data_IF_619722543882
#
_entry.id   IF_619722543882
#
_cell.length_a   1.000
_cell.length_b   1.000
_cell.length_c   1.000
_cell.angle_alpha   90.00
_cell.angle_beta   90.00
_cell.angle_gamma   90.00
#
_symmetry.space_group_name_H-M   'P 1'
#
loop_
_entity.id
_entity.type
_entity.pdbx_description
1 polymer ?
#
# COMPACT_ATOMS: atom_id res chain seq x y z
N UNK A 1 -10.66 11.33 -7.51
CA UNK A 1 -9.99 12.48 -6.17
C UNK A 1 -8.78 11.66 -5.87
N UNK A 2 -8.02 12.71 -4.91
CA UNK A 2 -6.87 11.94 -4.81
C UNK A 2 -7.09 12.03 -3.28
N UNK A 3 -6.53 10.73 -2.34
CA UNK A 3 -6.74 10.73 -0.87
C UNK A 3 -5.35 11.10 -0.44
N UNK A 4 -5.12 10.91 0.80
CA UNK A 4 -4.17 10.99 1.72
C UNK A 4 -3.24 9.80 1.65
N UNK A 5 -1.68 9.86 1.21
CA UNK A 5 -1.23 8.79 1.35
C UNK A 5 -0.70 8.34 2.57
N UNK A 6 -1.33 6.89 2.80
CA UNK A 6 -1.86 6.21 4.43
C UNK A 6 -0.70 5.59 4.66
N UNK A 7 -0.11 4.78 3.76
CA UNK A 7 0.77 3.36 3.44
C UNK A 7 2.00 4.08 4.21
N UNK A 8 2.85 5.23 3.98
CA UNK A 8 3.77 5.26 4.40
C UNK A 8 3.98 5.57 6.17
N UNK A 9 3.12 6.27 6.02
CA UNK A 9 3.34 6.56 7.60
C UNK A 9 2.57 4.96 8.41
N UNK A 10 1.80 4.24 7.86
CA UNK A 10 1.28 3.53 8.71
C UNK A 10 2.43 2.26 8.60
N UNK A 11 3.36 2.14 8.00
CA UNK A 11 4.32 1.62 7.46
C UNK A 11 5.92 2.17 8.89
N UNK A 12 5.64 3.21 8.89
CA UNK A 12 6.77 3.95 10.06
C UNK A 12 6.52 3.66 11.25
N UNK A 13 5.02 3.84 11.41
CA UNK A 13 4.55 3.80 12.60
C UNK A 13 4.16 2.13 13.41
N UNK A 14 4.23 1.21 12.33
CA UNK A 14 4.28 0.24 12.92
C UNK A 14 5.43 -0.59 12.82
N UNK A 15 6.69 -0.01 12.49
CA UNK A 15 7.97 -0.39 12.85
C UNK A 15 8.33 0.11 13.49
N UNK A 16 8.11 1.42 13.89
CA UNK A 16 8.73 2.24 15.06
C UNK A 16 8.04 1.53 16.53
N UNK A 17 6.93 1.02 16.49
CA UNK A 17 6.16 0.50 18.30
C UNK A 17 6.50 -0.54 17.92
N UNK A 18 6.01 -1.51 17.23
CA UNK A 18 6.14 -2.57 17.24
C UNK A 18 7.53 -3.65 16.37
N UNK A 19 8.16 -2.81 15.34
CA UNK A 19 9.54 -3.75 14.25
C UNK A 19 10.74 -3.38 15.68
N UNK A 20 11.85 -4.14 15.24
CA UNK A 20 13.09 -4.42 15.71
C UNK A 20 14.23 -3.96 14.68
N UNK A 21 13.78 -3.67 13.28
CA UNK A 21 14.56 -3.55 12.09
C UNK A 21 15.06 -1.95 11.93
N UNK A 22 15.98 -1.74 11.36
CA UNK A 22 15.76 -0.26 10.61
C UNK A 22 15.21 0.03 9.70
N UNK A 23 14.45 1.30 9.01
CA UNK A 23 14.05 1.65 8.31
C UNK A 23 14.85 1.37 6.59
N UNK A 24 15.89 1.90 6.93
CA UNK A 24 17.27 1.42 5.77
C UNK A 24 16.60 -0.22 5.57
N UNK A 25 17.18 -1.32 6.61
CA UNK A 25 17.30 -2.45 6.28
C UNK A 25 15.73 -2.62 6.08
N UNK A 26 14.18 -2.55 6.66
CA UNK A 26 13.54 -2.87 5.72
C UNK A 26 12.86 -2.08 4.14
N UNK A 27 13.90 -1.19 4.10
CA UNK A 27 13.14 -0.67 2.60
C UNK A 27 14.47 -1.15 2.02
N UNK A 28 15.16 -1.22 2.05
CA UNK A 28 16.25 -2.19 1.26
C UNK A 28 15.99 -2.70 -0.05
N UNK A 29 15.24 -4.12 -0.47
CA UNK A 29 14.44 -4.97 -0.98
C UNK A 29 13.42 -3.66 -1.80
N UNK A 30 13.03 -2.86 -1.38
CA UNK A 30 12.03 -2.20 -2.00
C UNK A 30 12.51 -1.12 -2.64
N UNK A 31 13.75 -0.71 -2.24
CA UNK A 31 14.65 0.31 -3.27
C UNK A 31 15.30 -0.36 -4.09
N UNK A 32 15.80 -1.74 -3.99
CA UNK A 32 16.37 -2.76 -5.15
C UNK A 32 15.29 -2.68 -6.11
N UNK A 33 13.95 -2.95 -6.11
CA UNK A 33 13.23 -3.34 -6.79
C UNK A 33 13.03 -1.86 -7.51
N UNK A 34 13.16 -0.56 -7.06
CA UNK A 34 12.66 0.69 -7.57
C UNK A 34 13.74 1.01 -8.81
N UNK A 35 15.25 0.28 -8.21
CA UNK A 35 16.27 1.01 -9.19
C UNK A 35 16.45 -0.15 -10.41
N UNK A 36 15.68 -1.06 -10.29
CA UNK A 36 15.18 -1.97 -11.66
C UNK A 36 15.29 -3.60 -11.24
N UNK A 37 14.18 -3.81 -12.34
CA UNK A 37 14.03 -5.30 -12.32
C UNK A 37 13.39 -5.52 -13.42
N UNK A 38 13.54 -6.84 -13.82
CA UNK A 38 12.77 -7.62 -15.06
C UNK A 38 11.46 -7.78 -15.22
N UNK A 39 10.19 -7.14 -15.33
CA UNK A 39 9.37 -7.02 -15.38
C UNK A 39 8.52 -8.08 -15.77
N UNK A 40 7.51 -8.82 -14.68
CA UNK A 40 6.67 -9.94 -15.44
C UNK A 40 5.87 -9.93 -16.91
N UNK A 41 5.32 -10.52 -17.38
CA UNK A 41 4.87 -10.76 -18.30
C UNK A 41 3.17 -10.16 -18.17
N UNK A 42 2.75 -10.59 -17.30
CA UNK A 42 1.36 -10.06 -16.85
C UNK A 42 1.46 -8.44 -16.49
N UNK A 43 2.41 -7.72 -15.91
CA UNK A 43 2.36 -6.56 -15.53
C UNK A 43 2.47 -5.67 -16.69
N UNK A 44 3.26 -6.04 -17.38
CA UNK A 44 3.51 -5.32 -18.57
C UNK A 44 2.46 -5.53 -19.56
N UNK A 45 2.25 -6.85 -19.88
CA UNK A 45 0.45 -6.41 -20.86
C UNK A 45 -0.56 -6.03 -19.77
N UNK A 46 -0.49 -5.87 -18.80
CA UNK A 46 -1.62 -4.90 -17.91
C UNK A 46 -1.43 -3.53 -18.50
N UNK A 47 -0.20 -3.41 -18.05
CA UNK A 47 -0.13 -1.75 -18.82
C UNK A 47 -0.24 -1.36 -20.10
N UNK A 48 -0.15 -2.10 -21.22
CA UNK A 48 -0.55 -2.35 -22.65
C UNK A 48 -1.32 -1.89 -22.67
N UNK A 49 -2.43 -2.92 -22.16
CA UNK A 49 -4.04 -2.88 -22.38
C UNK A 49 -4.79 -1.48 -21.95
N UNK A 50 -3.58 -0.68 -20.90
CA UNK A 50 -4.29 0.17 -20.12
C UNK A 50 -3.74 1.49 -20.42
N UNK A 51 -2.62 1.45 -22.04
CA UNK A 51 -1.84 2.51 -22.16
C UNK A 51 -2.87 3.86 -22.20
N UNK A 52 -3.88 3.69 -23.67
CA UNK A 52 -4.69 4.89 -23.50
C UNK A 52 -4.73 5.21 -22.61
N UNK A 53 -5.43 5.06 -21.40
CA UNK A 53 -5.87 6.17 -19.51
C UNK A 53 -4.58 6.71 -19.33
N UNK A 54 -3.34 5.43 -19.39
CA UNK A 54 -2.17 6.04 -18.67
C UNK A 54 -1.56 7.39 -19.04
N UNK A 55 -2.04 7.24 -20.69
CA UNK A 55 -1.54 8.58 -21.58
C UNK A 55 -2.09 9.77 -20.98
N UNK A 56 -3.30 10.00 -20.28
CA UNK A 56 -4.17 10.54 -19.79
C UNK A 56 -3.13 11.33 -18.59
N UNK A 57 -2.51 10.69 -17.86
CA UNK A 57 -1.65 11.25 -16.89
C UNK A 57 -0.26 11.34 -16.97
N UNK A 58 0.13 12.42 -16.98
CA UNK A 58 2.14 12.83 -17.64
C UNK A 58 2.70 11.80 -17.12
N UNK A 59 2.58 11.99 -15.40
CA UNK A 59 3.80 11.60 -14.64
C UNK A 59 3.30 10.28 -14.91
N UNK A 60 2.14 9.29 -15.11
CA UNK A 60 2.25 7.72 -15.23
C UNK A 60 2.84 7.55 -16.62
N UNK A 61 2.46 8.49 -17.45
CA UNK A 61 3.04 8.43 -18.86
C UNK A 61 4.54 7.92 -18.74
N UNK A 62 5.32 8.82 -17.82
CA UNK A 62 6.47 8.86 -18.02
C UNK A 62 7.10 7.94 -17.33
N UNK A 63 6.71 6.93 -16.51
CA UNK A 63 7.18 5.46 -15.62
C UNK A 63 6.39 4.57 -16.41
N UNK A 64 5.20 4.80 -16.79
CA UNK A 64 4.90 3.23 -16.97
C UNK A 64 5.43 2.77 -18.90
N UNK A 65 5.21 3.97 -19.57
CA UNK A 65 5.31 3.85 -21.20
C UNK A 65 6.61 4.32 -21.77
N UNK A 66 7.74 3.44 -21.79
CA UNK A 66 9.19 4.02 -22.04
C UNK A 66 9.10 3.84 -22.99
N UNK A 67 8.42 3.48 -24.34
CA UNK A 67 8.30 3.11 -25.74
C UNK A 67 7.14 3.91 -26.43
N UNK A 68 6.78 5.36 -26.12
CA UNK A 68 5.41 6.44 -26.35
C UNK A 68 6.04 6.65 -28.03
N UNK A 69 4.72 6.39 -28.86
CA UNK A 69 4.59 6.01 -30.39
C UNK A 69 5.43 5.13 -30.87
N UNK A 70 5.51 3.77 -30.26
CA UNK A 70 5.62 2.85 -30.84
C UNK A 70 4.94 1.32 -30.91
N UNK A 71 4.56 0.68 -31.62
CA UNK A 71 3.19 -0.28 -31.84
C UNK A 71 2.85 -0.91 -30.24
N UNK A 72 4.27 -1.34 -29.54
CA UNK A 72 4.00 -1.59 -27.96
C UNK A 72 4.24 -0.49 -27.40
N UNK A 73 3.83 0.13 -26.19
CA UNK A 73 4.39 1.40 -25.75
C UNK A 73 4.52 1.25 -24.30
N UNK A 74 4.03 -0.15 -23.59
CA UNK A 74 4.76 -0.59 -22.30
C UNK A 74 5.89 -1.62 -22.23
N UNK A 75 6.73 -1.26 -21.48
CA UNK A 75 7.70 -2.13 -21.77
C UNK A 75 7.51 -3.60 -22.06
N UNK A 76 8.84 -4.01 -22.57
CA UNK A 76 8.66 -5.96 -22.76
C UNK A 76 8.78 -6.83 -21.33
N UNK A 77 8.25 -7.78 -21.85
CA UNK A 77 8.58 -8.79 -20.62
C UNK A 77 9.53 -8.89 -20.63
N UNK A 78 10.60 -8.95 -19.36
CA UNK A 78 11.88 -8.92 -18.70
C UNK A 78 12.61 -8.04 -19.17
N UNK A 79 11.81 -7.21 -19.69
CA UNK A 79 12.69 -5.45 -19.63
C UNK A 79 12.70 -5.14 -18.41
N UNK A 80 14.11 -4.61 -18.27
CA UNK A 80 14.71 -3.38 -17.02
C UNK A 80 13.27 -2.46 -16.70
N UNK A 81 12.32 -2.90 -15.77
CA UNK A 81 11.18 -1.56 -15.61
C UNK A 81 11.98 -0.73 -14.45
N UNK A 82 12.16 0.49 -14.22
CA UNK A 82 12.55 1.26 -13.33
C UNK A 82 11.47 2.39 -12.90
N UNK A 83 11.43 2.82 -11.46
CA UNK A 83 10.90 3.71 -10.50
C UNK A 83 11.40 4.97 -9.96
N UNK A 84 12.26 5.34 -10.54
CA UNK A 84 13.51 6.51 -10.51
C UNK A 84 13.21 7.18 -9.28
N UNK A 85 12.02 7.87 -9.71
CA UNK A 85 11.71 9.31 -8.63
C UNK A 85 11.08 8.18 -6.89
N UNK A 86 10.36 6.86 -7.36
CA UNK A 86 10.16 6.34 -5.66
C UNK A 86 11.85 5.97 -5.14
N UNK A 87 12.73 5.11 -6.04
CA UNK A 87 13.40 5.08 -5.33
C UNK A 87 14.68 6.47 -4.73
N UNK A 88 14.22 7.73 -5.10
CA UNK A 88 14.50 9.09 -4.46
C UNK A 88 13.99 9.11 -2.92
N UNK A 89 12.77 9.00 -3.19
CA UNK A 89 11.45 9.41 -2.38
C UNK A 89 12.01 8.05 -0.94
N UNK A 90 12.09 6.94 -1.38
CA UNK A 90 12.87 5.91 -0.40
C UNK A 90 14.04 6.28 0.26
N UNK A 91 14.77 6.53 -0.61
CA UNK A 91 16.57 7.13 -0.47
C UNK A 91 16.22 8.66 0.75
N UNK A 92 15.33 9.40 0.17
CA UNK A 92 15.06 10.60 1.32
C UNK A 92 14.99 10.01 2.71
N UNK A 93 13.86 9.26 2.53
CA UNK A 93 13.23 8.34 4.23
C UNK A 93 14.08 7.95 4.87
N UNK A 94 15.06 6.96 3.65
CA UNK A 94 16.45 6.31 4.87
C UNK A 94 17.28 7.64 5.18
N UNK A 95 17.52 8.70 4.48
CA UNK A 95 18.64 9.48 4.65
C UNK A 95 17.93 10.16 5.97
N UNK A 96 17.16 10.79 6.02
CA UNK A 96 16.41 11.36 7.48
C UNK A 96 16.22 10.35 9.05
N UNK A 97 15.98 8.62 8.77
CA UNK A 97 16.42 8.14 9.88
C UNK A 97 18.17 7.78 9.73
N UNK A 98 18.95 8.16 8.81
CA UNK A 98 20.33 7.88 9.36
C UNK A 98 21.01 9.13 10.20
N UNK A 99 20.41 10.48 9.58
CA UNK A 99 20.73 11.48 9.91
C UNK A 99 20.00 11.77 11.32
N UNK A 100 19.14 11.18 11.93
CA UNK A 100 18.68 11.42 13.21
C UNK A 100 19.67 10.25 13.75
N UNK A 101 19.80 9.33 13.34
CA UNK A 101 20.64 8.07 14.12
C UNK A 101 22.41 9.14 14.15
N UNK A 102 22.72 9.78 13.83
CA UNK A 102 23.93 9.95 13.55
C UNK A 102 23.48 11.35 14.91
N UNK A 103 22.42 11.70 15.07
CA UNK A 103 22.60 13.06 16.07
C UNK A 103 22.03 12.28 17.47
N UNK A 104 21.79 10.89 17.28
CA UNK A 104 22.20 10.34 18.97
C UNK A 104 20.45 10.14 19.11
N UNK A 105 19.76 10.13 17.97
CA UNK A 105 18.38 9.53 18.40
C UNK A 105 18.03 8.35 18.18
N UNK A 106 16.51 8.18 19.59
CA UNK A 106 16.81 6.80 19.42
C UNK A 106 16.14 6.52 18.17
N UNK A 107 16.45 5.28 18.19
CA UNK A 107 15.47 4.24 16.84
C UNK A 107 14.55 4.32 16.48
N UNK A 108 13.19 4.38 17.42
CA UNK A 108 12.35 5.08 17.28
C UNK A 108 11.89 6.43 17.19
N UNK A 109 12.92 7.28 17.45
CA UNK A 109 12.69 8.69 17.01
C UNK A 109 13.23 8.86 15.78
N UNK A 110 14.38 8.08 15.21
CA UNK A 110 14.88 7.83 13.90
C UNK A 110 13.72 7.60 12.64
N UNK A 111 13.22 6.50 13.05
CA UNK A 111 12.01 5.90 11.92
C UNK A 111 10.80 7.60 12.22
N UNK A 112 10.65 7.72 12.66
CA UNK A 112 9.45 9.23 12.97
C UNK A 112 9.97 10.33 12.44
N UNK A 113 11.64 10.49 12.16
CA UNK A 113 12.19 11.88 11.29
C UNK A 113 11.83 11.39 9.86
N UNK A 114 11.80 10.35 9.68
CA UNK A 114 11.39 9.64 8.07
C UNK A 114 10.15 10.01 8.01
N UNK A 115 9.29 9.29 8.68
CA UNK A 115 7.67 10.10 9.02
C UNK A 115 7.40 11.70 8.70
N UNK A 116 8.36 12.40 9.34
CA UNK A 116 8.22 13.95 8.94
C UNK A 116 8.58 14.36 8.08
N UNK A 117 9.78 13.62 7.76
CA UNK A 117 10.30 14.37 5.98
C UNK A 117 9.28 13.84 4.91
N UNK A 118 8.25 12.55 5.02
CA UNK A 118 7.17 12.46 3.92
C UNK A 118 6.19 13.41 4.30
N UNK A 119 5.73 13.70 5.69
CA UNK A 119 4.77 14.56 5.27
C UNK A 119 4.37 15.91 5.81
N UNK A 120 6.02 16.30 6.00
CA UNK A 120 6.21 17.77 6.28
C UNK A 120 6.92 18.03 6.00
N UNK A 121 8.21 17.85 5.16
CA UNK A 121 9.23 17.62 4.51
C UNK A 121 9.15 17.92 3.33
N UNK A 122 10.34 17.90 2.59
CA UNK A 122 10.45 18.14 1.03
C UNK A 122 9.36 17.52 -0.05
N UNK A 123 8.63 16.25 0.75
CA UNK A 123 8.39 15.06 -0.22
C UNK A 123 7.05 15.44 0.06
N UNK A 124 6.57 15.98 1.23
CA UNK A 124 5.43 16.45 1.29
C UNK A 124 5.00 17.62 0.03
N UNK A 125 5.83 18.65 0.22
CA UNK A 125 5.84 19.75 -0.85
C UNK A 125 5.96 19.11 -2.15
N UNK A 126 6.57 18.48 -2.97
CA UNK A 126 6.69 17.95 -3.84
C UNK A 126 5.51 16.56 -4.39
N UNK A 127 4.99 15.97 -3.42
CA UNK A 127 3.76 15.66 -3.41
C UNK A 127 2.50 16.63 -3.51
N UNK A 128 2.16 17.62 -3.02
CA UNK A 128 1.03 18.63 -2.74
C UNK A 128 1.04 19.24 -4.13
N UNK A 129 2.60 19.89 -4.56
CA UNK A 129 2.78 20.11 -5.76
C UNK A 129 2.24 19.89 -6.91
N UNK A 130 2.61 18.57 -7.31
CA UNK A 130 2.17 17.58 -8.44
C UNK A 130 0.82 17.28 -8.26
N UNK A 131 0.31 16.96 -7.07
CA UNK A 131 -1.40 16.84 -6.47
C UNK A 131 -2.01 18.05 -7.41
N UNK A 132 -1.68 19.35 -7.24
CA UNK A 132 -2.51 20.67 -7.16
C UNK A 132 -2.44 20.70 -8.79
N UNK A 133 -1.22 20.22 -9.86
CA UNK A 133 -1.16 20.60 -10.92
C UNK A 133 -2.28 19.94 -11.40
N UNK A 134 -2.50 18.91 -11.11
CA UNK A 134 -3.66 18.00 -11.87
C UNK A 134 -4.62 18.12 -11.29
N UNK A 135 -5.32 19.08 -10.66
CA UNK A 135 -6.60 19.61 -10.22
C UNK A 135 -6.47 19.00 -8.93
N UNK A 136 -5.73 18.48 -7.82
CA UNK A 136 -6.04 17.95 -6.44
C UNK A 136 -6.41 19.08 -5.71
N UNK A 137 -6.83 18.32 -4.73
CA UNK A 137 -7.32 19.74 -3.61
C UNK A 137 -6.58 19.27 -2.48
N UNK A 138 -5.46 18.14 -1.99
CA UNK A 138 -4.77 18.05 -1.11
C UNK A 138 -3.74 19.14 -0.94
N UNK A 139 -3.47 19.47 0.43
CA UNK A 139 -2.40 20.34 0.93
C UNK A 139 -1.87 20.00 1.58
N UNK A 140 -0.71 20.80 1.87
CA UNK A 140 0.45 20.31 2.89
C UNK A 140 0.42 20.24 4.57
N UNK A 141 -1.11 20.77 4.92
CA UNK A 141 -1.61 21.28 6.17
C UNK A 141 -2.50 19.75 6.06
N UNK A 142 -3.49 19.53 5.22
CA UNK A 142 -3.82 17.80 5.47
C UNK A 142 -2.98 16.90 5.35
N UNK A 143 -1.63 17.09 4.43
CA UNK A 143 -0.20 16.07 4.93
C UNK A 143 0.43 15.74 6.43
N UNK A 144 0.42 17.59 7.02
CA UNK A 144 0.79 17.37 7.61
C UNK A 144 -0.09 16.67 9.33
N UNK A 145 -1.64 17.15 9.25
CA UNK A 145 -2.13 16.71 10.18
C UNK A 145 -2.49 15.56 10.18
N UNK A 146 -2.29 14.44 9.37
CA UNK A 146 -2.63 13.02 8.82
C UNK A 146 -1.75 12.69 9.90
N UNK A 147 -2.50 11.52 10.42
CA UNK A 147 -1.58 10.19 11.52
C UNK A 147 -2.45 8.98 10.90
N UNK A 148 -1.70 8.04 11.52
CA UNK A 148 -2.08 6.64 11.57
C UNK A 148 -2.69 6.55 12.80
N UNK A 149 -4.24 6.05 12.70
CA UNK A 149 -4.91 5.50 13.82
C UNK A 149 -4.82 3.87 13.89
N UNK A 150 -4.78 3.71 15.54
CA UNK A 150 -4.94 2.45 15.74
C UNK A 150 -6.10 2.08 16.30
N UNK A 151 -6.42 1.44 16.35
CA UNK A 151 -8.38 1.07 16.19
C UNK A 151 -8.10 -0.63 16.96
N UNK A 152 -9.00 -0.96 17.88
CA UNK A 152 -9.23 -1.67 18.40
C UNK A 152 -10.21 -2.66 17.23
N UNK A 153 -9.97 -4.29 17.28
CA UNK A 153 -10.37 -5.20 16.53
C UNK A 153 -11.89 -5.21 16.61
N UNK A 154 -12.55 -5.29 16.00
CA UNK A 154 -14.07 -6.44 15.94
C UNK A 154 -13.36 -8.20 16.21
N UNK A 155 -14.27 -8.90 16.80
CA UNK A 155 -13.75 -10.29 17.03
C UNK A 155 -15.04 -11.31 17.10
N UNK A 156 -15.22 -12.53 16.62
CA UNK A 156 -15.99 -13.30 16.66
C UNK A 156 -15.60 -14.52 16.61
N UNK A 157 -16.25 -15.68 17.71
CA UNK A 157 -15.78 -16.80 18.07
C UNK A 157 -15.99 -17.85 16.79
N UNK A 158 -15.59 -18.59 16.12
CA UNK A 158 -16.26 -19.26 14.92
C UNK A 158 -15.74 -20.72 15.19
N UNK A 159 -16.51 -21.74 16.39
CA UNK A 159 -16.04 -22.87 16.30
C UNK A 159 -14.53 -22.97 17.01
N UNK A 160 -14.43 -22.46 18.18
CA UNK A 160 -13.34 -22.26 18.76
C UNK A 160 -12.06 -21.22 18.38
N UNK A 161 -12.22 -21.11 17.28
CA UNK A 161 -11.17 -20.12 16.70
C UNK A 161 -11.83 -18.81 16.88
N UNK A 162 -10.79 -17.86 17.28
CA UNK A 162 -10.99 -16.18 17.32
C UNK A 162 -10.66 -15.98 15.96
N UNK A 163 -11.27 -14.92 15.37
CA UNK A 163 -11.30 -14.40 14.25
C UNK A 163 -11.41 -13.03 14.71
N UNK A 164 -10.48 -12.63 14.43
CA UNK A 164 -10.52 -10.81 14.33
C UNK A 164 -10.63 -9.89 13.39
N UNK A 165 -11.01 -8.94 12.90
CA UNK A 165 -11.31 -8.08 11.93
C UNK A 165 -11.03 -6.59 12.26
N UNK A 166 -10.58 -5.87 10.89
CA UNK A 166 -11.13 -4.43 11.04
C UNK A 166 -12.72 -4.14 11.36
N UNK A 167 -12.68 -2.85 11.47
CA UNK A 167 -14.53 -1.97 11.57
C UNK A 167 -15.07 -2.00 10.78
N UNK A 168 -16.05 -1.20 10.96
CA UNK A 168 -16.86 -1.17 9.77
C UNK A 168 -16.56 -0.39 8.55
N UNK A 169 -15.86 0.42 8.51
CA UNK A 169 -14.94 0.83 7.35
C UNK A 169 -14.74 -0.16 6.68
N UNK A 170 -14.31 -0.93 6.75
CA UNK A 170 -13.73 -2.19 5.95
C UNK A 170 -14.98 -3.61 5.83
N UNK A 171 -14.47 -4.57 5.26
CA UNK A 171 -15.63 -5.66 4.93
C UNK A 171 -15.82 -6.65 5.87
N UNK A 172 -14.42 -6.41 7.04
CA UNK A 172 -14.41 -7.11 8.43
C UNK A 172 -15.69 -7.40 9.28
N UNK A 173 -16.53 -6.98 9.15
CA UNK A 173 -17.90 -6.81 9.87
C UNK A 173 -19.20 -7.72 9.16
N UNK A 174 -18.79 -7.65 7.71
CA UNK A 174 -19.53 -8.35 7.06
C UNK A 174 -19.44 -9.50 7.14
N UNK A 175 -17.59 -10.30 7.16
CA UNK A 175 -17.28 -11.58 7.10
C UNK A 175 -17.73 -12.50 8.63
N UNK A 176 -17.40 -11.40 9.88
CA UNK A 176 -17.66 -11.83 10.95
C UNK A 176 -19.21 -12.37 11.28
N UNK A 177 -20.30 -11.30 10.61
CA UNK A 177 -22.14 -11.74 10.77
C UNK A 177 -22.17 -13.57 10.05
N UNK A 178 -21.49 -13.41 8.29
CA UNK A 178 -21.34 -14.70 8.24
C UNK A 178 -20.95 -15.71 8.60
N UNK A 179 -19.48 -15.69 9.45
CA UNK A 179 -19.46 -16.40 10.56
C UNK A 179 -20.28 -16.98 11.34
N UNK A 180 -20.85 -16.17 12.07
CA UNK A 180 -21.76 -16.39 13.02
C UNK A 180 -23.24 -17.11 12.40
N UNK A 181 -23.35 -16.61 10.88
CA UNK A 181 -24.87 -17.50 10.61
C UNK A 181 -23.79 -19.28 10.12
N UNK A 182 -23.08 -19.02 10.12
CA UNK A 182 -22.52 -20.31 9.63
C UNK A 182 -22.36 -21.85 10.61
N UNK A 183 -21.75 -20.61 11.48
CA UNK A 183 -21.88 -21.46 12.45
C UNK A 183 -22.74 -22.42 13.10
N UNK A 184 -24.15 -21.77 12.81
CA UNK A 184 -25.30 -23.12 12.89
C UNK A 184 -25.69 -24.16 11.91
N UNK A 185 -24.52 -24.32 10.94
CA UNK A 185 -24.83 -25.42 9.94
C UNK A 185 -23.64 -26.33 10.09
N UNK A 186 -23.99 -27.68 9.90
CA UNK A 186 -22.44 -28.43 10.05
C UNK A 186 -22.44 -28.78 8.58
N UNK A 187 -20.95 -27.50 7.96
CA UNK A 187 -20.90 -27.92 6.66
C UNK A 187 -20.51 -28.60 6.47
N UNK A 188 -19.73 -29.79 7.01
CA UNK A 188 -18.57 -30.81 7.21
C UNK A 188 -20.01 -31.62 6.52
N UNK A 189 -21.24 -31.99 7.19
CA UNK A 189 -22.18 -33.22 6.73
C UNK A 189 -22.22 -32.69 5.16
N UNK A 190 -22.21 -31.55 4.53
CA UNK A 190 -22.66 -31.01 3.15
C UNK A 190 -22.13 -31.36 2.08
N UNK A 191 -20.79 -31.98 2.84
CA UNK A 191 -19.39 -32.13 1.88
C UNK A 191 -19.12 -30.86 0.75
N UNK A 192 -18.29 -30.98 1.22
CA UNK A 192 -17.08 -29.52 0.44
C UNK A 192 -17.52 -29.61 -1.14
N UNK A 193 -17.69 -28.23 -1.70
CA UNK A 193 -17.55 -27.43 -3.19
C UNK A 193 -19.04 -28.73 -3.52
N UNK A 194 -20.63 -29.13 -2.34
CA UNK A 194 -21.38 -29.53 -3.18
C UNK A 194 -22.77 -28.40 -3.53
N UNK A 195 -23.82 -28.83 -3.66
CA UNK A 195 -24.65 -27.62 -3.99
C UNK A 195 -25.38 -26.76 -2.74
N UNK A 196 -25.76 -28.08 -1.97
CA UNK A 196 -25.90 -27.93 -0.27
C UNK A 196 -25.44 -26.51 0.13
N UNK A 197 -23.74 -26.97 -0.21
CA UNK A 197 -22.85 -26.10 0.57
C UNK A 197 -22.79 -24.93 0.28
N UNK A 198 -22.60 -25.05 -1.25
CA UNK A 198 -22.63 -23.99 -1.95
C UNK A 198 -23.60 -22.52 -1.92
N UNK A 199 -25.04 -23.11 -1.68
CA UNK A 199 -25.63 -22.90 -1.80
C UNK A 199 -26.36 -22.19 0.11
N UNK A 200 -25.58 -23.25 0.84
CA UNK A 200 -25.72 -22.12 2.41
C UNK A 200 -24.50 -21.40 2.65
N UNK A 201 -23.79 -21.71 2.26
CA UNK A 201 -22.27 -20.52 1.95
C UNK A 201 -22.70 -18.82 1.63
N UNK A 202 -23.33 -19.49 0.00
CA UNK A 202 -24.01 -18.04 -0.69
C UNK A 202 -25.19 -17.43 0.02
N UNK A 203 -25.98 -18.02 0.73
CA UNK A 203 -27.09 -17.40 1.81
C UNK A 203 -26.60 -16.75 2.66
N UNK A 204 -25.64 -16.74 3.42
CA UNK A 204 -25.02 -16.64 4.77
C UNK A 204 -23.91 -15.20 4.07
N UNK A 205 -23.48 -15.15 2.94
CA UNK A 205 -23.16 -13.76 2.49
C UNK A 205 -23.48 -12.57 2.00
#
# INVERSE_FOLDING_TARGET
>A
AATTPGTPGGICHMLANYGTMSLKQVLAPAMQLASGYPIDAQTANSIERGKDRIKEWPYSKKVFLPHVGEKREAPEAGEIFKQEELFITLSKMVEAEQLALKKGMSRKAAIMAAYDRFYKGDIATEFVRGCQEQGGLITKQDLANWKPIEEATTHVNYKGIDVYKLQQWTQGPALLQALNILENFDLKSMGYNSTKYIHTVYQAM
#
